data_IF_815057029883
#
_entry.id   IF_815057029883
#
_cell.length_a   1.000
_cell.length_b   1.000
_cell.length_c   1.000
_cell.angle_alpha   90.00
_cell.angle_beta   90.00
_cell.angle_gamma   90.00
#
_symmetry.space_group_name_H-M   'P 1'
#
loop_
_entity.id
_entity.type
_entity.pdbx_description
1 polymer ?
#
# COMPACT_ATOMS: atom_id res chain seq x y z
N UNK A 1 -7.37 -23.47 25.64
CA UNK A 1 -6.82 -22.08 25.53
C UNK A 1 -6.68 -21.98 23.85
N UNK A 2 -7.75 -21.37 23.47
CA UNK A 2 -7.53 -20.95 21.92
C UNK A 2 -6.84 -19.55 22.00
N UNK A 3 -5.73 -19.60 21.08
CA UNK A 3 -5.20 -18.26 20.63
C UNK A 3 -6.54 -17.76 19.38
N UNK A 4 -7.01 -16.71 20.02
CA UNK A 4 -7.60 -15.97 18.66
C UNK A 4 -6.50 -15.16 18.02
N UNK A 5 -6.31 -15.71 16.71
CA UNK A 5 -5.42 -15.54 15.78
C UNK A 5 -6.51 -14.35 14.89
N UNK A 6 -6.02 -13.58 15.55
CA UNK A 6 -6.20 -11.73 14.72
C UNK A 6 -6.25 -11.54 13.25
N UNK A 7 -6.97 -12.30 12.42
CA UNK A 7 -6.85 -11.97 11.33
C UNK A 7 -7.11 -10.75 10.53
N UNK A 8 -6.01 -10.35 11.06
CA UNK A 8 -5.33 -8.91 10.15
C UNK A 8 -5.29 -9.00 8.68
N UNK A 9 -6.37 -9.49 7.78
CA UNK A 9 -6.28 -10.00 6.53
C UNK A 9 -5.36 -9.35 5.71
N UNK A 10 -4.19 -9.60 5.50
CA UNK A 10 -2.91 -8.94 4.84
C UNK A 10 -3.34 -8.38 3.46
N UNK A 11 -2.92 -7.17 3.34
CA UNK A 11 -3.27 -7.02 1.99
C UNK A 11 -2.97 -7.33 1.13
N UNK A 12 -3.18 -7.69 0.16
CA UNK A 12 -2.42 -7.92 -1.13
C UNK A 12 -2.46 -6.98 -2.73
N UNK A 13 -1.73 -7.01 -3.22
CA UNK A 13 -1.42 -6.17 -4.36
C UNK A 13 -1.64 -7.14 -5.66
N UNK A 14 -1.73 -6.71 -7.16
CA UNK A 14 -1.31 -7.68 -8.01
C UNK A 14 -0.35 -6.52 -9.19
N UNK A 15 0.51 -7.40 -10.01
CA UNK A 15 1.37 -6.29 -11.25
C UNK A 15 0.40 -5.20 -11.62
N UNK A 16 -0.84 -5.65 -11.76
CA UNK A 16 -2.18 -5.16 -12.80
C UNK A 16 -1.81 -3.58 -12.49
N UNK A 17 -2.71 -4.11 -10.34
CA UNK A 17 -2.74 -2.82 -9.56
C UNK A 17 -1.26 -1.54 -9.79
N UNK A 18 -0.06 -2.53 -9.87
CA UNK A 18 0.98 -1.57 -9.33
C UNK A 18 0.60 -0.51 -10.75
N UNK A 19 0.44 -0.94 -12.33
CA UNK A 19 0.54 -0.49 -13.12
C UNK A 19 -0.65 0.73 -12.96
N UNK A 20 -1.68 0.00 -12.55
CA UNK A 20 -3.13 0.99 -12.13
C UNK A 20 -2.79 2.38 -11.36
N UNK A 21 -1.61 2.35 -10.55
CA UNK A 21 -0.96 3.43 -9.61
C UNK A 21 0.20 4.16 -10.45
N UNK A 22 0.70 3.73 -11.51
CA UNK A 22 1.55 4.64 -12.41
C UNK A 22 2.67 3.86 -13.23
N UNK A 23 2.94 2.54 -12.07
CA UNK A 23 4.28 1.95 -12.54
C UNK A 23 4.24 1.45 -14.09
N UNK A 24 5.00 1.03 -14.72
CA UNK A 24 5.25 0.68 -15.85
C UNK A 24 5.33 -0.54 -16.12
N UNK A 25 4.95 -1.63 -16.72
CA UNK A 25 5.00 -3.00 -16.91
C UNK A 25 6.59 -3.60 -16.17
N UNK A 26 7.60 -2.94 -16.75
CA UNK A 26 8.70 -3.17 -16.21
C UNK A 26 9.24 -2.99 -14.88
N UNK A 27 8.58 -1.64 -14.37
CA UNK A 27 8.53 -1.48 -13.18
C UNK A 27 8.32 -2.57 -12.26
N UNK A 28 6.90 -2.54 -12.11
CA UNK A 28 5.88 -3.48 -11.43
C UNK A 28 6.81 -5.00 -11.83
N UNK A 29 6.93 -5.69 -12.63
CA UNK A 29 8.27 -6.81 -13.11
C UNK A 29 9.37 -6.76 -11.95
N UNK A 30 9.96 -5.71 -12.01
CA UNK A 30 11.18 -5.30 -11.58
C UNK A 30 11.06 -5.66 -9.85
N UNK A 31 10.20 -4.69 -9.19
CA UNK A 31 9.89 -4.67 -7.67
C UNK A 31 9.08 -6.49 -7.18
N UNK A 32 8.50 -7.17 -7.81
CA UNK A 32 7.63 -8.13 -7.97
C UNK A 32 9.14 -9.49 -8.51
N UNK A 33 10.07 -8.94 -8.63
CA UNK A 33 10.60 -10.43 -9.33
C UNK A 33 11.20 -11.44 -8.25
N UNK A 34 11.64 -10.64 -6.81
CA UNK A 34 12.30 -11.72 -5.94
C UNK A 34 11.01 -11.71 -4.90
N UNK A 35 9.63 -11.48 -4.93
CA UNK A 35 8.86 -11.82 -4.09
C UNK A 35 8.02 -12.91 -4.47
N UNK A 36 7.51 -13.39 -3.28
CA UNK A 36 6.94 -14.70 -3.11
C UNK A 36 5.26 -14.05 -3.00
N UNK A 37 4.45 -14.68 -4.28
CA UNK A 37 3.15 -14.70 -4.11
C UNK A 37 2.33 -15.76 -2.93
N UNK A 38 1.37 -14.95 -2.21
CA UNK A 38 0.75 -15.02 -1.58
C UNK A 38 -0.17 -15.83 -1.51
N UNK A 39 -1.11 -15.46 -2.84
CA UNK A 39 -2.30 -15.89 -3.31
C UNK A 39 -2.21 -15.74 -4.93
N UNK A 40 -3.49 -15.83 -5.74
CA UNK A 40 -3.96 -15.39 -7.09
C UNK A 40 -5.45 -15.13 -6.71
N UNK A 41 -5.17 -13.84 -7.25
CA UNK A 41 -6.59 -12.87 -7.43
C UNK A 41 -6.73 -13.15 -9.17
N UNK A 42 -7.82 -14.66 -8.90
CA UNK A 42 -8.05 -15.22 -10.35
C UNK A 42 -6.86 -15.70 -11.44
N UNK A 43 -6.48 -14.62 -12.66
CA UNK A 43 -5.02 -15.42 -13.36
C UNK A 43 -4.10 -14.76 -12.82
N UNK A 44 -3.90 -13.80 -11.95
CA UNK A 44 -3.04 -12.74 -11.56
C UNK A 44 -2.38 -13.53 -10.64
N UNK A 45 -1.17 -13.28 -10.07
CA UNK A 45 -0.57 -13.28 -8.54
C UNK A 45 -0.37 -12.07 -8.36
N UNK A 46 -0.78 -12.45 -6.55
CA UNK A 46 -1.35 -11.61 -5.61
C UNK A 46 0.27 -11.35 -4.06
N UNK A 47 0.79 -10.26 -3.85
CA UNK A 47 1.74 -10.23 -3.43
C UNK A 47 1.56 -9.42 -2.18
N UNK A 48 2.14 -9.64 -0.90
CA UNK A 48 1.66 -8.77 0.29
C UNK A 48 2.22 -7.67 0.04
N UNK A 49 1.05 -6.68 -0.05
CA UNK A 49 1.45 -4.88 0.72
C UNK A 49 2.61 -4.79 1.21
N UNK A 50 2.93 -5.79 2.35
CA UNK A 50 3.95 -5.13 2.78
C UNK A 50 5.82 -5.48 2.30
N UNK A 51 5.28 -6.70 1.91
CA UNK A 51 6.60 -7.23 0.95
C UNK A 51 6.81 -6.29 -0.55
N UNK A 52 5.94 -5.65 -1.03
CA UNK A 52 6.06 -4.92 -2.19
C UNK A 52 6.61 -3.36 -1.86
N UNK A 53 6.15 -3.10 -0.70
CA UNK A 53 6.38 -1.74 0.03
C UNK A 53 7.58 -1.95 0.40
N UNK A 54 8.36 -2.79 0.71
CA UNK A 54 10.00 -3.29 1.42
C UNK A 54 10.82 -3.30 0.15
N UNK A 55 10.40 -4.15 -0.84
CA UNK A 55 11.11 -3.87 -2.18
C UNK A 55 11.07 -2.62 -3.00
N UNK A 56 10.04 -1.97 -3.05
CA UNK A 56 10.36 -0.29 -2.92
C UNK A 56 11.16 0.43 -2.83
N UNK A 57 11.03 0.72 -1.38
CA UNK A 57 12.16 0.94 -0.48
C UNK A 57 13.76 0.47 -1.10
N UNK A 58 13.80 -0.92 -0.89
CA UNK A 58 15.27 -1.16 -1.45
C UNK A 58 15.90 -0.88 -3.09
N UNK A 59 14.75 -0.49 -3.75
CA UNK A 59 14.94 -0.39 -5.20
C UNK A 59 15.58 1.08 -5.20
N UNK A 60 14.77 1.97 -4.62
CA UNK A 60 14.68 3.25 -4.21
C UNK A 60 16.37 3.75 -3.82
N UNK A 61 16.77 2.93 -3.26
CA UNK A 61 18.56 2.41 -2.45
C UNK A 61 19.10 2.77 -3.77
N UNK A 62 18.80 2.37 -5.29
CA UNK A 62 20.08 1.81 -5.64
C UNK A 62 20.89 3.34 -6.51
N UNK A 63 21.59 3.49 -6.43
CA UNK A 63 22.68 4.64 -6.70
C UNK A 63 22.25 5.08 -7.99
N UNK A 64 22.23 4.12 -8.79
CA UNK A 64 22.05 4.50 -10.37
C UNK A 64 20.25 4.35 -10.71
N UNK A 65 19.63 5.20 -10.32
CA UNK A 65 18.39 5.18 -10.73
C UNK A 65 17.72 6.68 -11.25
N UNK A 66 17.15 6.82 -12.82
CA UNK A 66 16.68 7.42 -13.43
C UNK A 66 15.81 8.10 -12.72
N UNK A 67 15.71 10.03 -12.53
CA UNK A 67 14.89 10.78 -11.40
C UNK A 67 13.39 10.69 -11.74
N UNK A 68 13.46 10.78 -12.71
CA UNK A 68 11.48 9.99 -13.55
C UNK A 68 11.14 8.60 -12.75
N UNK A 69 11.74 7.59 -12.86
CA UNK A 69 11.93 5.93 -12.34
C UNK A 69 11.62 6.53 -10.59
N UNK A 70 12.05 6.98 -9.82
CA UNK A 70 12.24 7.35 -8.74
C UNK A 70 11.23 7.78 -8.24
N UNK A 71 10.78 9.38 -9.13
CA UNK A 71 9.50 9.91 -8.48
C UNK A 71 8.01 9.28 -9.25
N UNK A 72 7.85 7.78 -9.82
CA UNK A 72 7.29 7.42 -9.86
C UNK A 72 6.88 6.13 -9.01
N UNK A 73 8.08 5.68 -8.40
CA UNK A 73 8.04 4.66 -7.66
C UNK A 73 7.98 5.03 -6.26
N UNK A 74 8.49 6.47 -5.59
CA UNK A 74 7.61 7.25 -5.01
C UNK A 74 6.53 7.81 -4.98
N UNK A 75 5.52 7.72 -5.69
CA UNK A 75 4.09 7.84 -6.40
C UNK A 75 3.30 6.64 -5.43
N UNK A 76 4.18 6.02 -6.30
CA UNK A 76 3.60 4.04 -6.14
C UNK A 76 3.53 3.93 -4.35
N UNK A 77 4.87 4.24 -3.98
CA UNK A 77 5.22 3.89 -2.28
C UNK A 77 4.18 4.55 -1.54
N UNK A 78 3.62 5.71 -1.86
CA UNK A 78 2.76 6.67 -1.21
C UNK A 78 1.36 5.97 -1.57
N UNK A 79 1.17 5.64 -2.60
CA UNK A 79 -0.51 4.49 -3.09
C UNK A 79 -0.41 3.32 -2.19
N UNK A 80 0.25 2.79 -2.31
CA UNK A 80 0.56 1.22 -1.02
C UNK A 80 0.49 1.87 -0.23
N UNK A 81 1.16 2.79 0.87
CA UNK A 81 1.48 2.90 2.35
C UNK A 81 0.03 3.92 2.41
N UNK A 82 -0.57 4.30 1.97
CA UNK A 82 -2.46 4.86 2.28
C UNK A 82 -2.57 3.83 2.39
N UNK A 83 -2.69 2.67 1.36
CA UNK A 83 -3.18 1.66 0.80
C UNK A 83 -3.45 0.31 2.52
N UNK A 84 -2.40 0.51 3.01
CA UNK A 84 -2.01 -0.46 4.29
C UNK A 84 -2.67 0.38 4.94
N UNK A 85 -2.48 1.79 5.55
CA UNK A 85 -3.98 2.37 6.44
C UNK A 85 -2.62 3.66 7.25
N UNK A 86 -3.13 4.87 7.22
CA UNK A 86 -3.01 5.50 8.14
C UNK A 86 -1.61 5.38 9.54
N UNK A 87 -0.24 5.23 8.87
CA UNK A 87 0.41 5.60 10.03
C UNK A 87 1.05 6.86 9.65
N UNK A 88 -0.22 8.10 10.59
CA UNK A 88 0.49 9.11 11.09
C UNK A 88 1.49 8.78 11.80
N UNK A 89 2.73 9.46 12.18
CA UNK A 89 3.95 9.47 12.99
C UNK A 89 3.40 10.14 13.80
N UNK A 90 2.95 9.69 14.81
CA UNK A 90 2.44 11.08 15.99
C UNK A 90 3.83 11.04 16.97
N UNK A 91 4.54 12.41 16.67
CA UNK A 91 5.27 12.58 17.41
C UNK A 91 5.00 12.23 19.22
N UNK A 92 6.04 11.07 19.42
CA UNK A 92 5.96 10.66 20.76
C UNK A 92 6.44 11.69 21.98
N UNK A 93 5.69 12.90 22.24
CA UNK A 93 6.09 14.05 22.81
C UNK A 93 5.20 15.24 23.40
N UNK A 94 3.82 14.98 22.29
CA UNK A 94 1.88 16.20 22.76
C UNK A 94 1.42 15.43 23.36
N UNK A 95 1.17 15.89 24.38
CA UNK A 95 -0.17 16.19 25.06
C UNK A 95 -0.53 15.07 26.54
N UNK A 96 -0.63 15.40 27.32
CA UNK A 96 -1.00 14.83 28.79
C UNK A 96 -2.83 14.79 29.06
N UNK A 97 -3.31 14.64 28.34
CA UNK A 97 -4.86 15.16 27.98
C UNK A 97 -5.47 13.58 27.32
N UNK A 98 -6.04 12.71 28.51
CA UNK A 98 -6.75 11.55 27.88
C UNK A 98 -8.03 10.96 27.18
N UNK A 99 -8.43 12.92 27.42
CA UNK A 99 -9.81 13.01 26.41
C UNK A 99 -9.23 13.54 25.03
N UNK A 100 -8.25 13.84 24.64
CA UNK A 100 -8.17 14.36 23.51
C UNK A 100 -7.29 13.52 22.97
N UNK A 101 -6.43 12.25 23.57
CA UNK A 101 -5.91 11.06 23.00
C UNK A 101 -7.66 10.28 22.69
N UNK A 102 -8.45 9.91 23.41
CA UNK A 102 -9.42 9.20 22.68
C UNK A 102 -10.18 9.91 21.81
N UNK A 103 -10.68 11.28 21.66
CA UNK A 103 -11.06 11.36 20.30
C UNK A 103 -10.61 11.46 19.52
N UNK A 104 -8.79 11.93 19.39
CA UNK A 104 -7.90 11.80 18.31
C UNK A 104 -7.98 10.46 17.86
N UNK A 105 -8.15 9.03 19.02
CA UNK A 105 -8.15 8.11 18.46
C UNK A 105 -9.35 7.63 17.56
N UNK A 106 -10.90 8.21 18.06
CA UNK A 106 -11.84 7.75 17.10
C UNK A 106 -11.89 8.97 16.16
N UNK A 107 -11.42 9.72 15.93
CA UNK A 107 -11.29 10.51 14.70
C UNK A 107 -10.30 9.89 13.73
N UNK A 108 -9.24 9.57 14.21
CA UNK A 108 -8.28 8.25 13.41
C UNK A 108 -8.66 7.50 12.88
N UNK A 109 -9.81 6.49 13.47
CA UNK A 109 -10.29 5.48 13.72
C UNK A 109 -11.82 5.77 12.41
N UNK A 110 -12.33 6.80 12.72
CA UNK A 110 -13.32 6.79 11.35
C UNK A 110 -12.54 7.33 10.31
N UNK A 111 -11.59 8.12 10.54
CA UNK A 111 -10.82 8.49 9.04
C UNK A 111 -10.41 7.09 8.47
N UNK A 112 -9.82 6.33 9.12
CA UNK A 112 -9.05 5.17 8.69
C UNK A 112 -10.46 4.02 7.93
N UNK A 113 -11.79 4.10 8.32
CA UNK A 113 -12.44 3.99 7.43
C UNK A 113 -12.56 4.59 6.30
N UNK A 114 -12.73 5.49 6.19
CA UNK A 114 -12.99 6.19 4.98
C UNK A 114 -11.98 6.50 4.01
N UNK A 115 -10.91 6.40 4.80
CA UNK A 115 -9.48 6.33 3.78
C UNK A 115 -9.56 4.85 3.35
N UNK A 116 -10.17 3.93 4.22
CA UNK A 116 -9.92 2.34 3.72
C UNK A 116 -11.04 2.26 2.45
N UNK A 117 -12.30 2.82 2.38
CA UNK A 117 -13.27 2.63 1.38
C UNK A 117 -12.68 3.63 0.44
N UNK A 118 -11.82 4.67 0.27
CA UNK A 118 -10.99 5.84 -0.48
C UNK A 118 -10.06 4.83 -1.38
N UNK A 119 -9.59 3.84 -0.50
CA UNK A 119 -7.98 3.69 -1.10
C UNK A 119 -8.73 2.09 -1.34
N UNK A 120 -9.51 1.66 -1.47
CA UNK A 120 -10.84 0.57 -2.31
C UNK A 120 -11.09 1.06 -3.22
N UNK A 121 -12.07 2.55 -3.67
CA UNK A 121 -12.25 2.85 -4.16
C UNK A 121 -11.14 2.91 -5.54
N UNK A 122 -10.06 3.36 -5.29
CA UNK A 122 -8.97 4.00 -5.87
C UNK A 122 -8.41 2.51 -6.91
N UNK A 123 -8.42 1.53 -5.81
CA UNK A 123 -7.64 0.16 -6.00
C UNK A 123 -9.22 -0.06 -7.52
N UNK A 124 -10.07 0.09 -7.05
CA UNK A 124 -10.87 -0.74 -7.87
C UNK A 124 -10.94 0.37 -9.45
N UNK A 125 -11.22 1.69 -9.31
CA UNK A 125 -10.60 2.13 -10.35
C UNK A 125 -9.64 2.31 -11.11
N UNK A 126 -8.32 1.73 -10.66
CA UNK A 126 -7.30 1.58 -11.06
C UNK A 126 -7.60 0.10 -12.00
N UNK A 127 -7.84 -1.02 -11.28
CA UNK A 127 -8.89 -2.13 -11.74
C UNK A 127 -9.16 -1.77 -13.61
N UNK A 128 -9.89 -0.59 -12.97
CA UNK A 128 -11.15 -0.46 -14.38
C UNK A 128 -9.95 0.33 -15.30
N UNK A 129 -9.27 1.58 -15.43
CA UNK A 129 -8.51 1.95 -15.97
C UNK A 129 -7.27 1.23 -16.82
N UNK A 130 -7.17 0.06 -15.86
CA UNK A 130 -5.81 -0.77 -16.45
C UNK A 130 -6.87 -1.46 -17.57
N UNK A 131 -8.02 -2.12 -17.66
CA UNK A 131 -8.77 -2.73 -17.92
C UNK A 131 -9.52 -2.15 -19.35
N UNK A 132 -9.39 -0.72 -19.66
CA UNK A 132 -10.09 0.36 -20.35
C UNK A 132 -8.79 1.42 -21.28
N UNK A 133 -7.47 1.06 -20.69
CA UNK A 133 -6.52 1.54 -21.26
C UNK A 133 -5.25 0.52 -22.10
N UNK A 134 -6.70 -0.31 -22.72
CA UNK A 134 -5.35 -1.37 -23.77
C UNK A 134 -6.35 -1.02 -25.13
#
# INVERSE_FOLDING_TARGET
>A
MQLSKSMNTEKVTTRLQLRGYGATRYQAEAITKNLTAVANQGRAYAYPVSDVVASIRQYLQRPRIQPATRQILEAVLQALLERLGNVIEVPFGSSTNPEINKLARQLTQARSRTDSALAELKATAATLKAKYNM
#
